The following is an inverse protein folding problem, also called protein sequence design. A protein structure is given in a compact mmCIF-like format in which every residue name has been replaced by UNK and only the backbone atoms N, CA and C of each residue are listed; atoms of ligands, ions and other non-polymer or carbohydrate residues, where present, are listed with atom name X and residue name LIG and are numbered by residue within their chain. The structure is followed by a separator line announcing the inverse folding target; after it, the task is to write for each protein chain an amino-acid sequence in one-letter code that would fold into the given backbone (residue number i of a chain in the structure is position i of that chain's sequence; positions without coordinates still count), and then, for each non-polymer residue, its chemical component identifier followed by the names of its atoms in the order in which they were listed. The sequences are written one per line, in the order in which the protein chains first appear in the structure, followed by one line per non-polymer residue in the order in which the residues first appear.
data_IF_145883917550
#
_entry.id   IF_145883917550
#
_cell.length_a   1.000
_cell.length_b   1.000
_cell.length_c   1.000
_cell.angle_alpha   90.00
_cell.angle_beta   90.00
_cell.angle_gamma   90.00
#
_symmetry.space_group_name_H-M   'P 1'
#
loop_
_entity.id
_entity.type
_entity.pdbx_description
1 polymer ?
#
# COMPACT_ATOMS: atom_id res chain seq x y z
N UNK A 1 12.40 28.44 31.78
CA UNK A 1 13.56 27.67 32.83
C UNK A 1 12.41 27.40 33.83
N UNK A 2 12.01 26.03 33.27
CA UNK A 2 11.39 25.80 35.20
C UNK A 2 11.55 23.94 34.92
N UNK A 3 12.26 23.72 36.27
CA UNK A 3 12.59 22.82 36.36
C UNK A 3 11.33 21.38 36.75
N UNK A 4 11.60 20.31 36.43
CA UNK A 4 10.95 18.99 37.57
C UNK A 4 11.22 17.84 36.22
N UNK A 5 12.10 16.78 36.67
CA UNK A 5 12.60 16.50 37.54
C UNK A 5 11.90 15.81 38.62
N UNK A 6 10.83 14.36 37.96
CA UNK A 6 10.70 13.51 38.84
C UNK A 6 9.95 12.28 37.76
N UNK A 7 11.37 11.42 37.71
CA UNK A 7 11.79 10.07 38.58
C UNK A 7 9.89 9.15 38.55
N UNK A 8 10.51 7.93 38.72
CA UNK A 8 9.80 6.61 38.66
C UNK A 8 8.87 5.76 37.42
N UNK A 9 9.04 5.04 37.31
CA UNK A 9 9.26 3.31 36.99
C UNK A 9 8.19 2.90 38.04
N UNK A 10 7.64 2.35 37.28
CA UNK A 10 7.12 0.62 37.80
C UNK A 10 7.18 0.06 36.01
N UNK A 11 7.50 -0.92 35.62
CA UNK A 11 7.29 -2.17 36.04
C UNK A 11 6.31 -2.59 36.42
N UNK A 12 5.43 -3.66 34.95
CA UNK A 12 4.87 -4.38 34.62
C UNK A 12 4.86 -5.54 33.50
N UNK A 13 5.49 -6.42 34.60
CA UNK A 13 6.09 -8.62 34.18
C UNK A 13 5.09 -9.37 33.53
N UNK A 14 4.82 -9.54 32.39
CA UNK A 14 4.14 -10.59 32.21
C UNK A 14 3.04 -11.42 32.27
N UNK A 15 2.02 -11.63 31.36
CA UNK A 15 0.81 -12.73 31.89
C UNK A 15 0.97 -13.32 30.55
N UNK A 16 1.54 -14.18 30.44
CA UNK A 16 1.55 -15.56 29.06
C UNK A 16 -0.12 -16.28 29.62
N UNK A 17 -0.93 -16.28 28.43
CA UNK A 17 -1.76 -16.95 27.95
C UNK A 17 -1.73 -17.48 26.69
N UNK A 18 -1.77 -19.29 27.11
CA UNK A 18 -1.52 -19.65 26.10
C UNK A 18 -3.14 -19.84 25.75
N UNK A 19 -3.16 -19.88 24.30
CA UNK A 19 -4.72 -20.57 23.82
C UNK A 19 -4.25 -21.90 23.68
N UNK A 20 -4.78 -23.21 24.61
CA UNK A 20 -4.85 -24.97 24.62
C UNK A 20 -5.29 -24.92 22.72
N UNK A 21 -5.16 -25.52 22.57
CA UNK A 21 -5.68 -26.23 21.18
C UNK A 21 -5.92 -28.01 21.79
N UNK A 22 -7.31 -28.26 21.51
CA UNK A 22 -7.78 -29.77 21.54
C UNK A 22 -7.65 -30.45 20.95
N UNK A 23 -6.92 -31.62 20.48
CA UNK A 23 -6.75 -31.85 19.26
C UNK A 23 -7.58 -33.42 19.57
N UNK A 24 -8.84 -33.47 18.67
CA UNK A 24 -9.57 -34.65 18.83
C UNK A 24 -8.80 -35.70 18.10
N UNK A 25 -8.74 -36.73 18.40
CA UNK A 25 -7.87 -37.91 18.65
C UNK A 25 -8.57 -39.04 17.37
N UNK A 26 -8.06 -39.43 16.21
CA UNK A 26 -8.47 -40.81 15.79
C UNK A 26 -7.52 -41.94 15.98
N UNK A 27 -7.32 -43.20 17.14
CA UNK A 27 -6.39 -44.35 17.25
C UNK A 27 -7.01 -44.77 16.17
N UNK A 28 -6.24 -45.84 15.02
CA UNK A 28 -5.73 -46.19 14.20
C UNK A 28 -4.28 -46.81 14.00
N UNK A 29 -3.54 -47.02 14.60
CA UNK A 29 -2.17 -47.64 14.40
C UNK A 29 -2.23 -49.11 13.89
N UNK A 30 -1.43 -49.28 12.66
CA UNK A 30 -0.88 -50.52 11.99
C UNK A 30 0.14 -50.31 12.89
N UNK A 31 1.01 -51.28 13.88
CA UNK A 31 2.21 -51.18 14.10
C UNK A 31 3.35 -51.81 12.79
N UNK A 32 3.29 -52.08 11.77
CA UNK A 32 4.13 -52.61 10.23
C UNK A 32 4.71 -51.38 9.68
N UNK A 33 3.84 -49.87 9.79
CA UNK A 33 4.63 -48.99 8.86
C UNK A 33 5.80 -48.23 9.06
N UNK A 34 6.56 -48.67 9.87
CA UNK A 34 8.30 -48.03 9.94
C UNK A 34 8.77 -48.44 8.80
N UNK A 35 9.59 -47.13 8.13
CA UNK A 35 10.67 -47.78 7.01
C UNK A 35 10.02 -46.95 5.90
N UNK A 36 10.11 -46.00 5.18
CA UNK A 36 10.22 -45.49 4.29
C UNK A 36 10.18 -43.97 3.50
N UNK A 37 8.79 -43.49 3.88
CA UNK A 37 8.64 -42.30 3.78
C UNK A 37 9.24 -40.92 4.49
N UNK A 38 11.16 -40.77 3.45
CA UNK A 38 11.23 -39.26 3.76
C UNK A 38 10.28 -38.55 3.21
N UNK A 39 9.34 -37.73 4.67
CA UNK A 39 8.53 -36.46 4.80
C UNK A 39 9.29 -35.63 4.25
N UNK A 40 9.14 -35.52 3.04
CA UNK A 40 9.14 -34.37 1.94
C UNK A 40 8.57 -33.02 2.70
N UNK A 41 9.05 -32.70 3.93
CA UNK A 41 8.47 -31.31 4.00
C UNK A 41 8.51 -30.67 2.92
N UNK A 42 7.37 -30.24 2.61
CA UNK A 42 6.81 -29.37 1.50
C UNK A 42 7.47 -27.87 1.45
N UNK A 43 8.32 -27.52 0.64
CA UNK A 43 9.36 -26.61 0.85
C UNK A 43 8.08 -25.11 0.99
N UNK A 44 7.88 -24.80 2.23
CA UNK A 44 7.04 -23.52 2.24
C UNK A 44 7.00 -22.96 0.96
N UNK A 45 6.30 -22.71 0.26
CA UNK A 45 5.79 -21.79 -0.80
C UNK A 45 6.11 -20.14 -0.61
N UNK A 46 6.82 -19.89 -0.91
CA UNK A 46 7.47 -17.86 0.04
C UNK A 46 5.45 -17.32 -0.06
N UNK A 47 5.36 -17.06 0.89
CA UNK A 47 4.04 -16.63 1.02
C UNK A 47 3.65 -15.04 -0.24
N UNK A 48 2.55 -15.55 -0.90
CA UNK A 48 2.48 -14.85 -1.94
C UNK A 48 2.82 -13.37 -1.79
N UNK A 49 3.53 -12.70 -2.56
CA UNK A 49 3.85 -11.41 -2.27
C UNK A 49 2.82 -10.74 -1.68
N UNK A 50 3.02 -9.87 -0.43
CA UNK A 50 2.28 -8.91 -0.21
C UNK A 50 1.81 -7.68 -0.47
N UNK A 51 2.19 -7.81 -1.42
CA UNK A 51 2.59 -6.03 -1.89
C UNK A 51 2.89 -6.68 -3.77
N UNK A 52 2.68 -5.99 -4.43
CA UNK A 52 2.90 -5.49 -6.39
C UNK A 52 3.84 -4.26 -6.49
N UNK A 53 4.72 -4.24 -6.94
CA UNK A 53 5.65 -3.77 -7.78
C UNK A 53 5.28 -2.96 -8.90
N UNK A 54 4.60 -2.08 -9.00
CA UNK A 54 4.15 -1.01 -10.10
C UNK A 54 4.88 -0.13 -10.70
N UNK A 55 5.43 0.12 -12.12
CA UNK A 55 6.12 1.23 -12.60
C UNK A 55 5.23 2.13 -13.30
N UNK A 56 5.67 3.02 -12.56
CA UNK A 56 4.54 4.33 -14.02
C UNK A 56 5.24 5.36 -14.23
N UNK A 57 4.83 5.78 -15.20
CA UNK A 57 5.40 7.25 -15.70
C UNK A 57 4.58 8.18 -16.07
N UNK A 58 5.26 9.31 -15.29
CA UNK A 58 4.00 10.54 -15.29
C UNK A 58 5.12 11.42 -16.57
N UNK A 59 3.86 11.95 -16.77
CA UNK A 59 4.53 13.53 -18.05
C UNK A 59 2.97 14.61 -17.82
N UNK A 60 3.64 15.50 -17.76
CA UNK A 60 2.40 16.72 -17.57
C UNK A 60 3.17 18.16 -18.89
N UNK A 61 2.46 18.32 -19.55
CA UNK A 61 2.14 19.40 -20.28
C UNK A 61 1.74 20.91 -19.95
N UNK A 62 2.67 22.03 -19.30
CA UNK A 62 4.01 21.72 -20.04
C UNK A 62 4.55 21.13 -19.12
N UNK A 63 5.59 20.70 -19.36
CA UNK A 63 6.87 19.63 -18.77
C UNK A 63 7.69 20.58 -17.62
N UNK A 64 7.66 20.07 -16.16
CA UNK A 64 8.78 20.67 -14.98
C UNK A 64 7.67 20.56 -13.61
N UNK A 65 6.21 20.05 -13.94
CA UNK A 65 5.30 19.87 -12.49
C UNK A 65 6.04 19.13 -11.75
N UNK A 66 6.11 19.55 -10.15
CA UNK A 66 6.07 18.94 -9.71
C UNK A 66 5.35 17.83 -9.23
N UNK A 67 6.07 16.55 -9.45
CA UNK A 67 4.86 15.25 -8.98
C UNK A 67 5.03 14.69 -7.39
N UNK A 68 3.88 14.45 -7.10
CA UNK A 68 3.78 13.93 -5.13
C UNK A 68 2.82 12.60 -6.07
N UNK A 69 3.44 11.33 -5.34
CA UNK A 69 3.00 9.75 -5.30
C UNK A 69 2.29 9.85 -4.33
N UNK A 70 0.84 9.43 -3.58
CA UNK A 70 0.63 9.23 -2.45
C UNK A 70 1.18 10.36 -1.17
N UNK A 71 1.39 11.71 -1.83
CA UNK A 71 1.63 12.81 -0.90
C UNK A 71 2.99 12.84 -0.79
N UNK A 72 3.85 11.72 -1.46
CA UNK A 72 5.63 12.13 -1.38
C UNK A 72 6.24 12.59 -2.67
N UNK A 73 6.62 13.53 -2.69
CA UNK A 73 7.37 14.34 -3.47
C UNK A 73 8.54 13.29 -3.94
N UNK A 74 8.22 13.22 -5.72
CA UNK A 74 9.32 11.74 -5.92
C UNK A 74 10.29 12.86 -7.17
N UNK A 75 9.75 13.66 -7.89
CA UNK A 75 10.85 14.24 -8.59
C UNK A 75 9.56 15.53 -9.61
N UNK A 76 10.35 15.83 -10.65
CA UNK A 76 9.60 16.85 -11.60
C UNK A 76 9.52 16.01 -12.70
N UNK A 77 8.20 16.54 -13.42
CA UNK A 77 7.73 15.52 -14.79
C UNK A 77 8.38 15.87 -15.66
N UNK A 78 9.18 15.06 -16.98
CA UNK A 78 8.82 13.82 -16.54
C UNK A 78 9.37 13.04 -15.66
N UNK A 79 8.88 11.71 -14.90
CA UNK A 79 9.42 11.31 -13.91
C UNK A 79 8.68 9.36 -13.98
N UNK A 80 9.46 8.71 -13.88
CA UNK A 80 9.48 7.60 -13.93
C UNK A 80 9.73 6.94 -12.80
N UNK A 81 8.64 6.37 -12.17
CA UNK A 81 8.66 6.32 -10.30
C UNK A 81 7.87 4.61 -10.00
N UNK A 82 8.42 4.05 -9.32
CA UNK A 82 8.33 1.98 -8.82
C UNK A 82 7.57 2.61 -7.42
N UNK A 83 6.25 2.11 -7.97
CA UNK A 83 5.43 2.48 -7.11
C UNK A 83 4.85 0.91 -5.95
N UNK A 84 5.07 0.91 -4.66
CA UNK A 84 4.87 -0.20 -4.20
C UNK A 84 3.68 -0.47 -3.31
N UNK A 85 2.23 -1.30 -4.21
CA UNK A 85 1.16 -1.45 -3.63
C UNK A 85 0.60 -2.03 -2.89
N UNK A 86 -0.19 -2.39 -1.30
CA UNK A 86 0.07 -3.49 -1.18
C UNK A 86 -1.39 -3.93 -0.97
N UNK A 87 -1.92 -5.06 -0.89
CA UNK A 87 -2.99 -5.88 -0.69
C UNK A 87 -3.91 -5.51 1.00
N UNK A 88 -4.78 -4.79 0.61
CA UNK A 88 -5.81 -4.25 2.12
C UNK A 88 -7.27 -5.10 2.18
N UNK A 89 -7.37 -5.40 3.44
CA UNK A 89 -8.67 -5.78 3.74
C UNK A 89 -9.00 -7.68 3.88
N UNK A 90 -9.67 -8.42 4.27
CA UNK A 90 -9.70 -10.17 4.73
C UNK A 90 -9.41 -10.90 3.57
N UNK A 91 -9.44 -11.88 4.00
CA UNK A 91 -8.85 -13.20 3.51
C UNK A 91 -10.48 -13.11 2.47
N UNK A 92 -10.47 -13.24 0.91
CA UNK A 92 -11.51 -13.36 0.13
C UNK A 92 -12.37 -11.84 -0.36
N UNK A 93 -11.32 -10.72 0.31
CA UNK A 93 -11.79 -10.05 0.16
C UNK A 93 -10.67 -8.74 -0.34
N UNK A 94 -9.81 -9.27 -0.62
CA UNK A 94 -8.62 -8.29 -0.36
C UNK A 94 -8.37 -7.15 -2.02
N UNK A 95 -8.42 -5.70 -1.58
CA UNK A 95 -8.25 -4.72 -2.61
C UNK A 95 -6.46 -4.25 -3.21
N UNK A 96 -6.01 -4.03 -3.61
CA UNK A 96 -4.67 -3.54 -3.98
C UNK A 96 -5.45 -2.19 -3.46
N UNK A 97 -4.09 -1.52 -2.74
CA UNK A 97 -4.12 0.00 -2.96
C UNK A 97 -4.24 0.67 -3.88
N UNK A 98 -4.90 2.16 -3.96
CA UNK A 98 -4.79 3.23 -5.16
C UNK A 98 -3.76 3.89 -4.70
N UNK A 99 -3.29 4.22 -5.72
CA UNK A 99 -1.64 5.22 -6.28
C UNK A 99 -2.81 6.66 -6.46
N UNK A 100 -2.41 7.87 -5.45
CA UNK A 100 -2.72 9.27 -5.48
C UNK A 100 -1.88 9.94 -6.30
N UNK A 101 -1.50 10.65 -7.46
CA UNK A 101 -0.74 11.18 -8.20
C UNK A 101 -1.27 12.57 -8.22
N UNK A 102 -0.07 13.37 -7.75
CA UNK A 102 -0.57 15.03 -7.95
C UNK A 102 0.47 15.50 -8.87
N UNK A 103 0.01 16.56 -9.86
CA UNK A 103 1.16 17.26 -10.79
C UNK A 103 0.86 18.63 -9.76
N UNK A 104 1.96 19.64 -9.07
CA UNK A 104 1.60 20.87 -8.77
C UNK A 104 2.53 21.85 -9.75
N UNK A 105 2.06 22.77 -10.81
CA UNK A 105 2.53 23.71 -11.36
C UNK A 105 3.94 23.84 -10.84
N UNK A 106 4.87 24.52 -11.55
CA UNK A 106 5.54 25.58 -11.34
C UNK A 106 5.93 26.95 -12.10
N UNK A 107 4.99 26.92 -13.00
CA UNK A 107 4.99 28.57 -13.65
C UNK A 107 3.32 29.05 -13.43
N UNK A 108 3.14 30.20 -13.23
CA UNK A 108 1.72 30.69 -13.69
C UNK A 108 1.30 30.56 -15.00
N UNK A 109 -0.42 30.41 -14.61
CA UNK A 109 -1.45 29.79 -15.49
C UNK A 109 -1.18 28.57 -15.21
N UNK A 110 -0.93 27.69 -14.74
CA UNK A 110 -1.26 26.49 -15.00
C UNK A 110 -2.34 26.21 -13.62
N UNK A 111 -2.80 25.05 -13.80
CA UNK A 111 -3.56 24.52 -12.57
C UNK A 111 -3.01 23.11 -12.26
N UNK A 112 -3.24 23.30 -10.76
CA UNK A 112 -3.08 21.61 -10.23
C UNK A 112 -3.91 20.64 -10.72
N UNK A 113 -2.90 19.63 -10.92
CA UNK A 113 -4.03 18.14 -11.25
C UNK A 113 -3.74 17.30 -10.57
N UNK A 114 -4.72 16.34 -10.08
CA UNK A 114 -4.57 15.09 -9.53
C UNK A 114 -5.74 14.06 -10.25
N UNK A 115 -4.86 12.70 -9.92
CA UNK A 115 -6.03 11.48 -10.16
C UNK A 115 -5.72 10.12 -9.33
N UNK A 116 -6.32 9.45 -9.04
CA UNK A 116 -6.67 8.36 -8.59
C UNK A 116 -6.63 7.33 -9.44
N UNK A 117 -5.69 6.77 -9.11
CA UNK A 117 -5.13 5.31 -10.42
C UNK A 117 -5.47 4.25 -9.52
N UNK A 118 -5.56 2.71 -10.11
CA UNK A 118 -5.36 1.50 -9.81
C UNK A 118 -6.42 1.09 -8.79
N UNK A 119 -7.70 1.85 -8.58
CA UNK A 119 -9.03 1.86 -7.93
C UNK A 119 -9.49 0.29 -8.41
N UNK A 120 -10.06 -0.74 -7.66
CA UNK A 120 -10.41 -1.86 -7.99
C UNK A 120 -9.85 -2.67 -8.30
N UNK A 121 -8.55 -2.70 -8.00
CA UNK A 121 -7.57 -3.53 -7.49
C UNK A 121 -6.70 -3.17 -9.36
N UNK A 122 -7.15 -2.76 -10.53
CA UNK A 122 -7.22 -2.50 -11.56
C UNK A 122 -5.47 -2.01 -11.90
N UNK A 123 -4.63 -2.38 -12.73
CA UNK A 123 -3.41 -1.73 -13.29
C UNK A 123 -3.22 -0.01 -13.36
N UNK A 124 -2.32 0.39 -12.46
CA UNK A 124 -1.69 1.99 -13.20
C UNK A 124 -1.93 1.94 -14.45
N UNK A 125 -2.69 2.85 -15.23
CA UNK A 125 -2.44 3.58 -16.70
C UNK A 125 -0.96 4.18 -16.85
N UNK A 126 -0.30 3.84 -17.98
CA UNK A 126 1.13 4.34 -18.11
C UNK A 126 1.18 4.28 -19.79
N UNK A 127 1.72 5.61 -20.11
CA UNK A 127 1.93 7.14 -19.21
C UNK A 127 0.80 7.41 -18.66
N UNK A 128 0.59 8.05 -17.14
CA UNK A 128 -0.28 9.03 -16.27
C UNK A 128 0.24 10.03 -17.13
N UNK A 129 -0.90 11.36 -18.39
CA UNK A 129 -0.47 12.85 -18.91
C UNK A 129 -1.71 13.47 -17.97
N UNK A 130 -1.29 15.02 -17.39
CA UNK A 130 -1.78 15.54 -17.25
C UNK A 130 -1.46 17.18 -18.23
N UNK A 131 -2.60 17.35 -18.47
CA UNK A 131 -2.72 18.69 -19.13
C UNK A 131 -2.75 20.13 -18.65
N UNK A 132 -1.54 20.30 -17.91
CA UNK A 132 -1.87 21.92 -16.99
C UNK A 132 -1.96 22.87 -17.42
N UNK A 133 -2.60 23.32 -18.76
CA UNK A 133 -2.97 24.68 -19.27
C UNK A 133 -5.06 24.17 -19.20
N UNK A 134 -5.00 23.40 -19.51
CA UNK A 134 -6.43 22.67 -19.36
C UNK A 134 -7.04 22.64 -18.02
N UNK A 135 -7.03 24.25 -17.36
CA UNK A 135 -7.77 24.42 -16.32
C UNK A 135 -8.91 24.05 -16.15
N UNK A 136 -9.77 23.25 -15.83
CA UNK A 136 -11.07 22.77 -15.61
C UNK A 136 -11.81 24.18 -14.65
N UNK A 137 -12.87 24.66 -14.88
CA UNK A 137 -12.96 25.76 -13.64
C UNK A 137 -13.82 25.12 -12.61
N UNK A 138 -13.54 25.20 -11.42
CA UNK A 138 -13.99 24.76 -10.25
C UNK A 138 -15.46 24.72 -10.02
N UNK A 139 -15.86 23.38 -10.42
CA UNK A 139 -17.04 23.25 -10.30
C UNK A 139 -17.91 24.25 -9.21
N UNK A 140 -18.54 25.22 -9.64
CA UNK A 140 -18.89 26.03 -8.05
C UNK A 140 -19.97 25.10 -7.65
N UNK A 141 -19.82 24.75 -6.25
CA UNK A 141 -21.14 24.17 -5.57
C UNK A 141 -22.45 24.93 -5.87
N UNK A 142 -23.35 24.20 -6.75
CA UNK A 142 -24.79 24.66 -6.55
C UNK A 142 -25.38 25.37 -5.43
N UNK A 143 -25.33 26.27 -5.16
CA UNK A 143 -25.78 27.19 -4.40
C UNK A 143 -27.36 26.93 -4.98
N UNK A 144 -28.08 25.62 -3.61
CA UNK A 144 -29.18 25.47 -3.50
C UNK A 144 -29.83 26.76 -2.83
N UNK A 145 -31.05 27.59 -3.15
CA UNK A 145 -31.82 28.17 -2.72
C UNK A 145 -32.50 27.76 -1.64
#
# INVERSE_FOLDING_TARGET
MEKMKQLAIFLFAAALWGCAIPQPGMTGGNPWAGFGAKRSTALAQPARAEYVDEVIDVATEPPGARIHVNDAFVGHAPVRYAVRRLWRGSPGYMVLDSVKVEALPVAGGQCVQSGVFGEASRKVASPVTFNMAACAPAAQPAGGK
#
